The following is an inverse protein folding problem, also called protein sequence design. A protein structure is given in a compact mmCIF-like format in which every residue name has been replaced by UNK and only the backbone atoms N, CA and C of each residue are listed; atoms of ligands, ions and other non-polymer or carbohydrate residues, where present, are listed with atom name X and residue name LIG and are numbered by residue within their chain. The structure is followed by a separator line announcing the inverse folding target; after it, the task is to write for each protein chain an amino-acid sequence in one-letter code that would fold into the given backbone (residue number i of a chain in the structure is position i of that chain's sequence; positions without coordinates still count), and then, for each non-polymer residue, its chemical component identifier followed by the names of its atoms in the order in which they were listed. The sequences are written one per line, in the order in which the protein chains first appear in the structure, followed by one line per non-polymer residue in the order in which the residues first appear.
data_IF_689937261216
#
_entry.id   IF_689937261216
#
_cell.length_a   1.000
_cell.length_b   1.000
_cell.length_c   1.000
_cell.angle_alpha   90.00
_cell.angle_beta   90.00
_cell.angle_gamma   90.00
#
_symmetry.space_group_name_H-M   'P 1'
#
loop_
_entity.id
_entity.type
_entity.pdbx_description
1 polymer ?
#
# COMPACT_ATOMS: atom_id res chain seq x y z
N UNK A 1 3.36 20.41 11.14
CA UNK A 1 3.23 18.71 11.06
C UNK A 1 4.08 17.86 10.76
N UNK A 2 4.14 17.02 11.98
CA UNK A 2 5.32 15.77 11.43
C UNK A 2 5.31 14.69 10.60
N UNK A 3 6.19 14.15 9.79
CA UNK A 3 5.98 12.99 9.06
C UNK A 3 6.87 12.04 9.07
N UNK A 4 6.39 11.09 8.66
CA UNK A 4 7.58 9.53 8.84
C UNK A 4 6.92 8.69 8.30
N UNK A 5 8.19 7.52 8.36
CA UNK A 5 7.53 6.21 8.27
C UNK A 5 7.47 4.90 8.83
N UNK A 6 6.32 4.20 9.22
CA UNK A 6 6.08 3.26 9.84
C UNK A 6 6.25 2.10 9.17
N UNK A 7 7.06 1.23 9.90
CA UNK A 7 6.83 -0.16 9.54
C UNK A 7 6.63 -1.21 10.71
N UNK A 8 6.10 -2.36 10.37
CA UNK A 8 5.53 -3.78 11.54
C UNK A 8 6.07 -5.07 11.09
N UNK A 9 6.89 -5.40 12.02
CA UNK A 9 7.62 -6.83 12.10
C UNK A 9 7.23 -7.76 13.60
N UNK A 10 6.74 -8.17 13.11
CA UNK A 10 6.64 -9.62 14.38
C UNK A 10 6.82 -11.25 14.11
N UNK A 11 6.80 -11.96 14.65
CA UNK A 11 7.04 -13.30 14.58
C UNK A 11 8.57 -13.40 14.35
N UNK A 12 8.91 -13.78 12.35
CA UNK A 12 10.11 -14.23 12.43
C UNK A 12 10.86 -13.20 12.06
N UNK A 13 11.99 -13.65 12.65
CA UNK A 13 13.48 -12.63 12.52
C UNK A 13 13.80 -12.29 10.99
N UNK A 14 13.43 -12.59 10.02
CA UNK A 14 13.33 -12.36 8.76
C UNK A 14 12.45 -11.30 8.62
N UNK A 15 11.43 -10.95 9.27
CA UNK A 15 10.52 -9.65 8.76
C UNK A 15 10.92 -8.53 9.52
N UNK A 16 11.61 -8.95 10.63
CA UNK A 16 12.29 -7.49 10.96
C UNK A 16 13.47 -7.23 10.57
N UNK A 17 14.14 -7.81 9.66
CA UNK A 17 15.50 -7.88 8.79
C UNK A 17 15.19 -7.32 7.70
N UNK A 18 14.17 -7.69 7.33
CA UNK A 18 13.73 -7.25 5.82
C UNK A 18 13.68 -6.10 6.22
N UNK A 19 12.76 -5.12 7.35
CA UNK A 19 12.10 -4.14 7.87
C UNK A 19 13.59 -3.35 8.03
N UNK A 20 14.50 -3.57 8.51
CA UNK A 20 15.73 -3.00 8.34
C UNK A 20 16.31 -2.83 7.28
N UNK A 21 16.57 -3.36 6.47
CA UNK A 21 17.22 -3.12 4.96
C UNK A 21 16.45 -2.22 4.24
N UNK A 22 14.94 -2.34 4.18
CA UNK A 22 13.83 -1.42 3.44
C UNK A 22 14.37 0.04 4.31
N UNK A 23 14.64 0.11 5.53
CA UNK A 23 14.98 1.03 6.02
C UNK A 23 16.20 1.93 5.70
N UNK A 24 17.54 1.14 5.60
CA UNK A 24 18.93 1.51 5.09
C UNK A 24 18.35 1.86 3.90
N UNK A 25 17.68 1.51 2.68
CA UNK A 25 17.31 1.84 1.56
C UNK A 25 16.78 3.14 1.75
N UNK A 26 15.86 3.23 2.39
CA UNK A 26 14.90 4.72 2.67
C UNK A 26 16.64 5.96 3.41
N UNK A 27 17.29 5.36 4.33
CA UNK A 27 17.68 6.57 4.83
C UNK A 27 18.78 7.30 3.82
N UNK A 28 19.43 6.01 3.37
CA UNK A 28 20.38 6.67 1.84
C UNK A 28 19.84 7.61 1.66
N UNK A 29 18.63 7.69 0.99
CA UNK A 29 18.05 8.56 -0.28
C UNK A 29 17.53 9.48 0.92
N UNK A 30 16.98 9.53 2.04
CA UNK A 30 16.15 10.95 2.75
C UNK A 30 16.77 10.36 4.19
N UNK A 31 17.62 10.92 4.35
CA UNK A 31 18.62 10.77 5.83
C UNK A 31 17.88 11.49 6.65
N UNK A 32 16.93 11.91 6.57
CA UNK A 32 16.12 13.33 7.58
C UNK A 32 14.62 12.87 8.08
N UNK A 33 14.35 11.77 6.97
CA UNK A 33 13.42 11.34 7.62
C UNK A 33 12.80 10.25 8.82
N UNK A 34 11.68 10.18 9.78
CA UNK A 34 12.12 9.65 10.48
C UNK A 34 10.92 8.70 10.50
N UNK A 35 12.13 7.55 10.41
CA UNK A 35 11.14 5.91 10.35
C UNK A 35 11.19 5.21 12.13
N UNK A 36 9.72 4.69 12.20
CA UNK A 36 9.43 4.15 13.43
C UNK A 36 8.81 2.71 12.86
N UNK A 37 9.58 1.86 14.22
CA UNK A 37 9.08 0.49 13.62
C UNK A 37 8.91 -0.18 14.63
N UNK A 38 7.37 -0.85 14.62
CA UNK A 38 6.24 -1.82 15.35
C UNK A 38 7.06 -3.20 15.36
N UNK A 39 7.09 -3.53 16.72
CA UNK A 39 7.83 -4.52 16.30
C UNK A 39 8.17 -5.11 18.20
N UNK A 40 8.10 -7.14 18.41
CA UNK A 40 8.60 -7.34 19.52
C UNK A 40 9.96 -7.58 20.00
N UNK A 41 10.94 -7.62 19.24
CA UNK A 41 12.51 -7.05 19.18
C UNK A 41 13.24 -6.18 19.88
N UNK A 42 14.00 -5.78 20.23
CA UNK A 42 14.85 -4.88 20.87
C UNK A 42 16.07 -4.02 19.89
N UNK A 43 15.93 -2.83 19.58
CA UNK A 43 16.82 -2.29 19.06
C UNK A 43 17.49 -2.36 17.36
N UNK A 44 17.56 -1.57 16.69
CA UNK A 44 18.32 -1.53 15.64
C UNK A 44 18.17 0.37 15.51
N UNK A 45 19.38 0.86 15.41
CA UNK A 45 19.79 2.15 15.60
C UNK A 45 19.46 3.01 14.19
N UNK A 46 18.96 2.17 13.19
CA UNK A 46 18.25 2.65 11.88
C UNK A 46 17.20 3.41 11.72
N UNK A 47 16.01 3.06 13.13
CA UNK A 47 15.19 3.55 13.35
C UNK A 47 15.46 4.55 14.11
N UNK A 48 14.30 5.99 13.88
CA UNK A 48 14.66 7.12 15.18
C UNK A 48 13.40 6.83 16.38
N UNK A 49 12.60 5.72 15.84
CA UNK A 49 11.98 5.14 17.46
C UNK A 49 11.35 3.76 17.12
N UNK A 50 11.09 2.84 18.28
CA UNK A 50 10.68 1.58 18.22
C UNK A 50 9.21 1.59 19.06
N UNK A 51 8.54 1.30 18.95
CA UNK A 51 7.30 0.92 19.46
C UNK A 51 7.26 -0.24 19.91
N UNK A 52 6.94 -1.08 20.93
CA UNK A 52 7.00 -2.51 21.51
C UNK A 52 5.56 -2.76 21.67
N UNK A 53 5.51 -4.23 20.50
CA UNK A 53 3.98 -4.83 20.63
C UNK A 53 4.43 -6.36 20.69
N UNK A 54 3.21 -6.88 21.01
CA UNK A 54 3.46 -8.23 21.34
C UNK A 54 3.89 -8.80 19.91
N UNK A 55 4.74 -9.87 20.59
CA UNK A 55 5.45 -10.90 19.01
C UNK A 55 4.41 -12.24 18.62
N UNK A 56 3.28 -12.65 19.57
CA UNK A 56 3.20 -13.63 19.62
C UNK A 56 1.70 -13.75 18.69
N UNK A 57 1.37 -12.98 18.39
CA UNK A 57 -0.16 -13.45 17.75
C UNK A 57 -0.17 -13.56 16.10
N UNK A 58 0.34 -14.73 16.17
CA UNK A 58 -0.03 -15.11 15.01
C UNK A 58 -1.09 -14.64 13.74
N UNK A 59 -1.98 -14.33 14.78
CA UNK A 59 -3.11 -13.91 13.91
C UNK A 59 -3.45 -12.49 13.65
N UNK A 60 -2.42 -11.62 14.21
CA UNK A 60 -2.56 -10.04 14.11
C UNK A 60 -1.97 -9.27 13.08
N UNK A 61 -2.48 -9.22 12.48
CA UNK A 61 -1.62 -8.38 10.98
C UNK A 61 -1.50 -7.06 11.51
N UNK A 62 0.07 -6.66 12.30
CA UNK A 62 0.73 -6.14 12.98
C UNK A 62 0.44 -4.58 12.44
N UNK A 63 0.93 -4.46 10.81
CA UNK A 63 0.29 -3.18 10.02
C UNK A 63 -0.69 -2.24 10.69
N UNK A 64 -2.08 -3.31 10.97
CA UNK A 64 -3.06 -1.65 11.45
C UNK A 64 -2.78 -1.23 13.29
N UNK A 65 -2.41 -2.11 13.56
CA UNK A 65 -1.76 -1.44 15.05
C UNK A 65 -0.49 -0.08 15.02
N UNK A 66 -0.01 -0.47 13.88
CA UNK A 66 1.38 0.37 13.67
C UNK A 66 0.94 1.84 13.12
N UNK A 67 -0.35 1.57 11.77
CA UNK A 67 -0.91 2.57 11.06
C UNK A 67 -1.87 3.26 11.72
N UNK A 68 -2.39 2.76 12.95
CA UNK A 68 -3.53 3.15 13.51
C UNK A 68 -3.06 4.14 14.86
N UNK A 69 -1.84 3.38 15.03
CA UNK A 69 -0.82 4.09 16.29
C UNK A 69 0.00 4.69 15.89
N UNK A 70 0.24 5.19 14.93
CA UNK A 70 1.67 5.99 14.31
C UNK A 70 1.55 7.15 14.64
N UNK A 71 3.24 7.76 14.73
CA UNK A 71 3.18 8.86 15.92
C UNK A 71 3.48 9.90 15.05
N UNK A 72 2.78 9.89 13.67
CA UNK A 72 2.92 11.22 12.91
C UNK A 72 1.78 11.52 12.35
N UNK A 73 1.63 13.14 12.15
CA UNK A 73 0.40 13.55 11.47
C UNK A 73 0.44 13.38 9.71
N UNK A 74 1.55 12.89 8.79
CA UNK A 74 1.57 12.04 7.67
C UNK A 74 2.74 11.48 7.97
N UNK A 75 2.14 9.86 7.51
CA UNK A 75 2.74 8.93 7.80
C UNK A 75 2.44 8.09 5.99
N UNK A 76 4.03 7.33 5.68
CA UNK A 76 3.95 6.78 5.12
C UNK A 76 4.01 5.07 5.56
N UNK A 77 2.95 3.75 5.61
CA UNK A 77 3.44 2.45 5.73
C UNK A 77 4.14 2.16 4.93
N UNK A 78 4.92 1.43 4.93
CA UNK A 78 5.85 0.09 4.22
C UNK A 78 5.23 -1.19 4.65
N UNK A 79 5.14 -2.21 3.54
CA UNK A 79 5.37 -3.50 4.06
C UNK A 79 6.79 -3.86 4.48
N UNK A 80 7.42 -4.71 5.33
CA UNK A 80 8.43 -5.15 5.12
C UNK A 80 9.58 -5.14 4.52
N UNK A 81 9.18 -5.88 3.50
CA UNK A 81 9.60 -6.43 2.08
C UNK A 81 9.79 -5.24 0.89
N UNK A 82 9.67 -4.12 1.48
CA UNK A 82 9.76 -3.25 0.22
C UNK A 82 11.17 -2.49 0.35
N UNK A 83 11.70 -1.81 -1.06
CA UNK A 83 13.30 -1.14 -1.26
C UNK A 83 12.95 0.02 -1.93
N UNK A 84 13.55 0.83 -1.39
CA UNK A 84 13.48 2.22 -2.34
C UNK A 84 14.61 2.69 -2.81
N UNK A 85 13.91 2.90 -4.07
CA UNK A 85 15.30 3.09 -5.39
C UNK A 85 15.39 4.23 -6.03
N UNK A 86 14.65 5.39 -5.44
CA UNK A 86 14.41 6.28 -6.02
C UNK A 86 14.65 7.34 -4.93
N UNK A 87 14.49 8.56 -4.82
CA UNK A 87 14.33 9.97 -4.06
C UNK A 87 13.35 10.63 -4.10
N UNK A 88 11.79 10.01 -3.91
CA UNK A 88 10.73 9.99 -4.70
C UNK A 88 9.31 10.72 -2.95
N UNK A 89 10.37 10.34 -1.93
CA UNK A 89 8.82 10.51 -0.89
C UNK A 89 8.40 11.91 0.01
N UNK A 90 9.17 12.86 -0.79
CA UNK A 90 9.01 14.21 -0.37
C UNK A 90 7.66 14.32 -0.85
N UNK A 91 7.81 14.03 -2.34
CA UNK A 91 7.04 14.30 -4.14
C UNK A 91 5.51 13.59 -3.36
N UNK A 92 5.76 12.25 -2.92
CA UNK A 92 4.76 11.18 -2.60
C UNK A 92 3.53 12.24 -1.45
N UNK A 93 4.36 13.07 -0.18
CA UNK A 93 3.67 13.56 0.85
C UNK A 93 2.65 14.75 0.44
N UNK A 94 3.38 15.58 -0.57
CA UNK A 94 2.58 16.26 -1.32
C UNK A 94 1.14 16.14 -2.05
N UNK A 95 1.00 14.46 -2.51
CA UNK A 95 0.05 14.43 -2.68
C UNK A 95 -1.33 14.35 -1.68
N UNK A 96 -0.72 14.49 -0.08
CA UNK A 96 -1.76 14.51 0.96
C UNK A 96 -1.94 16.11 1.03
N UNK A 97 -1.38 17.09 0.26
CA UNK A 97 -2.04 18.39 0.25
C UNK A 97 -3.52 18.17 -0.63
N UNK A 98 -4.13 17.50 -1.36
CA UNK A 98 -5.25 17.31 -2.13
C UNK A 98 -5.98 15.95 -1.71
N UNK A 99 -5.31 14.78 -0.95
CA UNK A 99 -5.98 13.16 -0.87
C UNK A 99 -5.68 13.11 0.79
N UNK A 100 -6.58 12.27 0.91
CA UNK A 100 -6.49 11.84 2.41
C UNK A 100 -5.85 10.47 2.42
N UNK A 101 -5.61 10.09 1.35
CA UNK A 101 -4.70 8.75 1.64
C UNK A 101 -4.31 8.37 -0.17
N UNK A 102 -3.14 8.00 -0.43
CA UNK A 102 -2.61 7.53 -1.47
C UNK A 102 -2.10 6.18 -1.41
N UNK A 103 -2.59 5.51 -2.48
CA UNK A 103 -2.04 3.68 -2.55
C UNK A 103 -1.34 3.10 -3.84
N UNK A 104 -0.90 2.47 -3.91
CA UNK A 104 -1.29 1.41 -5.35
C UNK A 104 -2.38 0.35 -5.74
N UNK A 105 -2.74 -0.12 -6.79
CA UNK A 105 -3.37 -1.21 -6.77
C UNK A 105 -2.58 -2.29 -6.64
N UNK A 106 -3.58 -3.16 -6.36
CA UNK A 106 -2.79 -4.88 -6.06
C UNK A 106 -2.52 -5.10 -7.60
N UNK A 107 -1.16 -5.74 -7.46
CA UNK A 107 -0.06 -6.50 -8.62
C UNK A 107 -0.91 -7.54 -9.03
N UNK A 108 -2.04 -7.96 -7.99
CA UNK A 108 -3.53 -9.24 -8.61
C UNK A 108 -4.04 -8.32 -9.12
N UNK A 109 -4.59 -7.26 -10.19
CA UNK A 109 -5.55 -6.88 -10.33
C UNK A 109 -6.92 -7.44 -10.47
N UNK A 110 -7.10 -8.89 -9.97
CA UNK A 110 -7.60 -9.96 -10.43
C UNK A 110 -8.96 -9.19 -9.18
N UNK A 111 -9.87 -9.03 -9.52
CA UNK A 111 -11.13 -9.30 -8.94
C UNK A 111 -11.18 -10.63 -8.00
N UNK A 112 -10.56 -11.11 -7.61
CA UNK A 112 -10.37 -12.66 -7.24
C UNK A 112 -11.70 -12.83 -6.31
N UNK A 113 -12.40 -11.62 -5.63
CA UNK A 113 -13.29 -11.70 -5.02
C UNK A 113 -14.42 -10.77 -5.38
N UNK A 114 -15.58 -11.08 -5.70
CA UNK A 114 -16.67 -10.35 -6.14
C UNK A 114 -17.01 -10.39 -4.69
N UNK A 115 -17.44 -8.81 -4.20
CA UNK A 115 -18.30 -8.07 -3.78
C UNK A 115 -19.59 -7.61 -4.50
N UNK A 116 -20.74 -7.89 -4.27
CA UNK A 116 -21.68 -7.17 -5.21
C UNK A 116 -22.00 -6.05 -5.46
N UNK A 117 -21.54 -5.62 -3.87
CA UNK A 117 -21.56 -4.14 -4.23
C UNK A 117 -20.70 -3.12 -4.46
N UNK A 118 -19.45 -3.25 -5.20
CA UNK A 118 -18.32 -3.18 -5.71
C UNK A 118 -17.84 -3.24 -7.12
N UNK A 119 -17.83 -2.10 -7.96
CA UNK A 119 -17.60 -2.58 -9.42
C UNK A 119 -16.60 -3.05 -9.63
N UNK A 120 -16.37 -4.11 -10.60
CA UNK A 120 -15.22 -4.22 -10.92
C UNK A 120 -14.03 -3.42 -11.32
N UNK A 121 -14.48 -2.44 -11.81
CA UNK A 121 -13.65 -1.70 -12.53
C UNK A 121 -13.23 -0.47 -11.11
N UNK A 122 -13.05 -0.77 -9.86
CA UNK A 122 -12.62 -0.55 -8.39
C UNK A 122 -11.84 -1.75 -8.26
N UNK A 123 -10.48 -1.64 -8.61
CA UNK A 123 -10.14 -3.11 -8.12
C UNK A 123 -9.14 -3.16 -6.59
N UNK A 124 -8.78 -4.33 -6.42
CA UNK A 124 -8.09 -4.09 -5.00
C UNK A 124 -7.27 -3.02 -4.98
N UNK A 125 -7.14 -2.89 -4.02
CA UNK A 125 -5.89 -1.81 -3.54
C UNK A 125 -4.67 -2.65 -2.40
N UNK A 126 -3.63 -2.32 -3.25
CA UNK A 126 -2.32 -3.26 -2.20
C UNK A 126 -1.86 -2.35 -0.96
N UNK A 127 -1.84 -3.21 0.03
CA UNK A 127 -1.70 -2.80 1.70
C UNK A 127 -0.32 -2.84 1.67
N UNK A 128 0.47 -3.00 1.23
CA UNK A 128 1.97 -2.50 1.80
C UNK A 128 3.03 -1.40 1.41
N UNK A 129 2.24 -0.40 0.14
CA UNK A 129 2.77 1.26 0.30
C UNK A 129 1.20 1.78 0.63
N UNK A 130 0.91 3.03 1.52
CA UNK A 130 0.03 3.22 1.96
C UNK A 130 0.61 4.81 2.54
N UNK A 131 0.10 5.69 1.66
CA UNK A 131 0.70 7.28 2.31
C UNK A 131 -0.96 7.64 2.92
N UNK A 132 -0.89 8.58 4.13
CA UNK A 132 -2.45 9.13 4.62
C UNK A 132 -1.71 10.04 5.07
N UNK A 133 -2.83 10.78 5.59
CA UNK A 133 -2.93 11.79 7.01
C UNK A 133 -3.79 11.61 7.67
N UNK A 134 -3.01 11.49 9.31
CA UNK A 134 -3.63 11.10 10.44
C UNK A 134 -4.96 11.98 11.04
N UNK A 135 -6.13 11.54 10.58
CA UNK A 135 -7.57 12.28 10.76
C UNK A 135 -8.81 11.36 11.24
N UNK A 136 -9.51 11.85 11.73
CA UNK A 136 -10.74 10.99 12.12
C UNK A 136 -10.90 10.02 11.12
N UNK A 137 -11.56 10.06 10.24
CA UNK A 137 -12.00 9.44 9.24
C UNK A 137 -10.81 8.80 8.60
N UNK A 138 -9.75 8.87 8.42
CA UNK A 138 -9.02 7.86 7.67
C UNK A 138 -8.44 6.89 9.46
N UNK A 139 -8.13 7.16 10.69
CA UNK A 139 -8.25 6.41 11.51
C UNK A 139 -9.33 5.61 11.37
N UNK A 140 -10.94 5.94 11.66
CA UNK A 140 -11.17 5.12 11.62
C UNK A 140 -11.94 4.10 10.64
N UNK A 141 -11.35 4.55 9.46
CA UNK A 141 -11.96 3.67 8.28
C UNK A 141 -10.30 2.07 8.70
N UNK A 142 -9.39 2.83 8.96
CA UNK A 142 -8.13 1.88 9.59
C UNK A 142 -8.51 0.46 10.66
N UNK A 143 -9.30 1.13 11.26
CA UNK A 143 -10.00 0.31 12.76
C UNK A 143 -10.92 -0.51 12.06
N UNK A 144 -12.35 -0.08 10.81
CA UNK A 144 -13.22 -0.73 10.25
C UNK A 144 -12.28 -1.64 9.76
N UNK A 145 -11.25 -1.33 9.10
CA UNK A 145 -10.38 -2.52 8.10
C UNK A 145 -9.90 -3.86 8.69
N UNK A 146 -9.15 -3.51 10.12
CA UNK A 146 -9.12 -4.04 11.36
C UNK A 146 -9.63 -5.06 11.75
N UNK A 147 -11.10 -4.38 12.24
CA UNK A 147 -12.01 -4.94 12.72
C UNK A 147 -12.94 -6.36 11.56
N UNK A 148 -13.04 -5.63 10.26
CA UNK A 148 -13.72 -6.39 9.58
C UNK A 148 -12.80 -7.35 9.04
N UNK A 149 -11.46 -7.36 8.81
CA UNK A 149 -10.73 -8.68 8.57
C UNK A 149 -10.37 -9.34 9.63
N UNK A 150 -10.78 -9.00 11.63
CA UNK A 150 -10.36 -9.96 12.25
C UNK A 150 -11.26 -10.91 12.43
N UNK A 151 -12.89 -9.95 11.98
CA UNK A 151 -14.30 -11.01 11.76
C UNK A 151 -14.27 -11.85 10.45
N UNK A 152 -12.96 -11.90 9.95
CA UNK A 152 -12.94 -13.16 8.63
C UNK A 152 -14.11 -13.40 7.70
N UNK A 153 -15.20 -12.20 7.58
CA UNK A 153 -16.38 -12.08 7.02
C UNK A 153 -16.63 -13.00 5.45
N UNK A 154 -15.50 -13.01 4.88
CA UNK A 154 -15.42 -13.35 4.00
C UNK A 154 -14.14 -13.80 2.97
N UNK A 155 -12.80 -13.54 3.66
CA UNK A 155 -11.62 -13.68 3.43
C UNK A 155 -10.48 -13.86 4.26
N UNK A 156 -9.35 -14.57 4.06
CA UNK A 156 -8.18 -14.63 5.10
C UNK A 156 -7.62 -12.58 4.48
N UNK A 157 -7.52 -12.61 3.40
CA UNK A 157 -6.38 -12.05 2.71
C UNK A 157 -7.39 -10.55 3.29
N UNK A 158 -6.46 -9.63 3.91
CA UNK A 158 -6.66 -8.33 4.07
C UNK A 158 -7.49 -7.00 3.22
N UNK A 159 -6.91 -7.26 2.05
CA UNK A 159 -6.99 -5.64 0.95
C UNK A 159 -8.45 -6.25 0.19
N UNK A 160 -8.93 -7.12 0.39
CA UNK A 160 -10.26 -6.93 -0.30
C UNK A 160 -11.36 -6.35 0.57
N UNK A 161 -11.19 -6.61 2.08
CA UNK A 161 -11.92 -5.27 3.02
C UNK A 161 -11.41 -4.18 2.74
N UNK A 162 -10.29 -3.60 2.65
CA UNK A 162 -9.95 -2.82 2.08
C UNK A 162 -10.46 -1.81 1.17
N UNK A 163 -10.55 -2.72 0.08
CA UNK A 163 -11.43 -2.56 -1.03
C UNK A 163 -12.76 -2.50 -0.81
N UNK A 164 -13.65 -3.01 -0.35
CA UNK A 164 -14.65 -2.54 0.30
C UNK A 164 -15.32 -1.43 1.05
N UNK A 165 -14.65 -1.30 1.69
CA UNK A 165 -13.92 0.37 2.37
C UNK A 165 -13.78 1.51 1.99
N UNK A 166 -12.95 1.25 1.42
CA UNK A 166 -12.34 2.62 0.15
C UNK A 166 -13.76 2.79 -0.81
N UNK A 167 -14.77 1.67 -0.66
CA UNK A 167 -15.49 2.31 -1.97
C UNK A 167 -16.45 2.75 -1.29
N UNK A 168 -17.07 2.20 0.22
CA UNK A 168 -18.17 2.68 0.66
C UNK A 168 -17.94 4.09 1.19
N UNK A 169 -16.30 4.49 1.52
CA UNK A 169 -16.19 5.82 2.37
C UNK A 169 -15.89 7.03 1.09
N UNK A 170 -15.96 8.03 2.58
CA UNK A 170 -16.01 9.11 1.17
C UNK A 170 -14.21 9.83 1.44
N UNK A 171 -13.32 8.75 1.85
CA UNK A 171 -12.11 9.26 1.72
C UNK A 171 -11.44 9.50 0.27
N UNK A 172 -10.81 10.70 0.16
CA UNK A 172 -10.58 10.82 -1.02
C UNK A 172 -9.26 10.32 -1.14
N UNK A 173 -8.83 9.38 -1.96
CA UNK A 173 -7.87 8.81 -2.43
C UNK A 173 -6.90 8.98 -3.69
N UNK A 174 -6.00 8.71 -3.63
CA UNK A 174 -5.04 9.06 -5.15
C UNK A 174 -4.05 7.48 -5.14
N UNK A 175 -4.24 6.75 -6.30
CA UNK A 175 -3.52 6.07 -7.29
C UNK A 175 -2.38 6.14 -7.71
N UNK A 176 -1.50 6.10 -6.89
CA UNK A 176 0.10 5.89 -7.56
C UNK A 176 0.16 4.98 -8.63
N UNK A 177 0.87 5.08 -9.75
CA UNK A 177 1.91 4.40 -10.46
C UNK A 177 2.03 2.94 -10.15
N UNK A 178 2.46 2.37 -10.89
CA UNK A 178 2.73 1.15 -10.41
C UNK A 178 4.39 1.33 -10.15
N UNK A 179 5.20 2.01 -10.65
CA UNK A 179 6.90 1.97 -9.84
C UNK A 179 6.51 2.62 -8.51
N UNK A 180 5.95 2.77 -8.52
CA UNK A 180 5.48 2.75 -6.96
C UNK A 180 5.81 1.76 -5.76
N UNK A 181 5.10 1.25 -6.12
CA UNK A 181 5.01 -0.53 -5.73
C UNK A 181 5.10 -1.43 -6.58
N UNK A 182 6.41 -2.07 -7.35
CA UNK A 182 6.66 -2.82 -8.20
C UNK A 182 6.56 -3.94 -7.88
N UNK A 183 5.83 -4.95 -8.18
CA UNK A 183 6.54 -6.72 -7.86
C UNK A 183 6.69 -7.54 -9.01
N UNK A 184 6.11 -7.20 -10.43
CA UNK A 184 6.63 -8.02 -11.52
C UNK A 184 6.22 -7.19 -12.50
N UNK A 185 7.10 -7.68 -13.78
CA UNK A 185 7.45 -6.97 -15.05
C UNK A 185 6.54 -7.20 -16.01
N UNK A 186 5.03 -6.34 -16.59
CA UNK A 186 4.45 -6.25 -17.38
C UNK A 186 2.93 -7.27 -16.94
N UNK A 187 1.94 -6.33 -17.32
CA UNK A 187 0.74 -7.08 -17.38
C UNK A 187 -0.35 -6.42 -18.64
N UNK A 188 -1.57 -7.56 -18.56
CA UNK A 188 -2.76 -7.58 -19.62
C UNK A 188 -2.98 -6.20 -19.88
N UNK A 189 -3.74 -5.92 -21.32
CA UNK A 189 -3.96 -4.86 -21.46
C UNK A 189 -5.61 -5.06 -21.88
N UNK A 190 -6.43 -4.23 -20.87
CA UNK A 190 -8.43 -4.30 -20.83
C UNK A 190 -8.67 -3.40 -21.69
N UNK A 191 -8.08 -2.30 -21.96
CA UNK A 191 -8.62 -1.38 -22.99
C UNK A 191 -6.71 -0.93 -23.09
N UNK A 192 -7.29 -0.99 -25.08
CA UNK A 192 -6.17 -0.43 -25.56
C UNK A 192 -6.61 0.65 -26.28
N UNK A 193 -5.75 1.89 -25.92
CA UNK A 193 -5.69 3.19 -26.48
C UNK A 193 -4.71 2.87 -27.64
N UNK A 194 -5.00 3.38 -28.64
CA UNK A 194 -5.17 4.02 -30.30
C UNK A 194 -3.99 4.86 -30.07
N UNK A 195 -2.71 4.84 -30.11
CA UNK A 195 -1.69 6.05 -29.97
C UNK A 195 -2.08 6.65 -31.71
N UNK A 196 -2.28 7.48 -31.67
CA UNK A 196 -2.29 8.31 -32.81
C UNK A 196 -1.07 8.21 -33.59
N UNK A 197 -0.87 8.06 -34.86
CA UNK A 197 0.71 7.95 -35.04
C UNK A 197 1.16 9.42 -35.76
N UNK A 198 2.21 9.28 -34.86
CA UNK A 198 2.92 10.63 -35.37
C UNK A 198 3.01 10.95 -36.40
N UNK A 199 2.34 11.59 -37.03
CA UNK A 199 2.91 11.95 -39.02
C UNK A 199 3.11 10.38 -39.53
N UNK A 200 2.42 9.76 -40.23
CA UNK A 200 3.31 9.39 -41.31
C UNK A 200 2.76 7.74 -41.79
N UNK A 201 2.38 7.17 -40.81
CA UNK A 201 2.33 5.07 -40.46
C UNK A 201 1.00 5.15 -40.71
N UNK A 202 0.91 4.02 -41.71
CA UNK A 202 -0.88 3.24 -42.00
C UNK A 202 -1.39 2.77 -41.51
N UNK A 203 -2.75 2.60 -41.15
CA UNK A 203 -3.66 2.02 -40.54
C UNK A 203 -3.42 0.66 -40.64
N UNK A 204 -3.00 -0.12 -39.67
CA UNK A 204 -3.23 -1.25 -39.22
C UNK A 204 -4.51 -1.82 -38.61
N UNK A 205 -5.30 -2.46 -39.15
CA UNK A 205 -6.69 -2.90 -38.38
C UNK A 205 -7.09 -3.39 -37.03
N UNK A 206 -8.30 -2.86 -36.66
CA UNK A 206 -8.29 -3.79 -35.41
C UNK A 206 -8.54 -5.04 -35.54
N UNK A 207 -7.91 -6.05 -35.00
CA UNK A 207 -7.72 -7.58 -34.33
C UNK A 207 -8.49 -7.79 -33.18
N UNK A 208 -9.47 -8.26 -33.15
CA UNK A 208 -10.49 -8.59 -31.86
C UNK A 208 -9.94 -9.08 -31.19
N UNK A 209 -9.34 -9.14 -29.65
CA UNK A 209 -8.97 -9.84 -28.88
C UNK A 209 -9.69 -11.23 -28.70
N UNK A 210 -9.64 -12.26 -29.62
CA UNK A 210 -9.72 -13.52 -29.57
C UNK A 210 -9.54 -14.03 -27.70
N UNK A 211 -10.85 -14.40 -26.90
CA UNK A 211 -10.72 -15.11 -25.66
C UNK A 211 -10.11 -16.04 -26.01
N UNK A 212 -8.83 -16.70 -25.02
CA UNK A 212 -8.56 -18.33 -24.89
C UNK A 212 -8.89 -18.03 -23.50
N UNK A 213 -10.05 -18.89 -23.45
CA UNK A 213 -10.10 -19.97 -22.41
C UNK A 213 -10.25 -19.41 -21.21
N UNK A 214 -10.97 -19.26 -20.25
CA UNK A 214 -11.45 -19.82 -18.83
C UNK A 214 -10.69 -20.49 -18.30
#
# INVERSE_FOLDING_TARGET
MNKGIVYAATGADKHFNDGVQSAKSIKKLHPEINITMFTHKKDDSIFDNIVTIPGNEIHNRNKFEAMINTPYDQTLYLDNDTYLLKPVIEDMFLLLKKFDMVLTHSPLKRVNFIIPEVPRSFPELNGGVILFSKTEPVINLLKEWEKDWKAKKFTNRDQPYLRKLMWESDIRFYILPEEYNQRRKEREKFIYHRGYPRRGGHESEFTECRDENI
#
